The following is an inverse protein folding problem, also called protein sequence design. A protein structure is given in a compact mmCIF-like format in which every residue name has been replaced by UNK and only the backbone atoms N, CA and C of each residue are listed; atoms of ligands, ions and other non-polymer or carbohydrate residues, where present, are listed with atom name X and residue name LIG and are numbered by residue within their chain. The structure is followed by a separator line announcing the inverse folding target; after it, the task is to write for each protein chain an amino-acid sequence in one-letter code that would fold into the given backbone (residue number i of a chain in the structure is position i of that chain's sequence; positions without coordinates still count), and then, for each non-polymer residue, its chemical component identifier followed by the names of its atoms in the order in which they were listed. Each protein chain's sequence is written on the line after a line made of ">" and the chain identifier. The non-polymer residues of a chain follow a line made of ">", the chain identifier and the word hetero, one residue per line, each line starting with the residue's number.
data_IF_403350692240
#
_entry.id   IF_403350692240
#
_cell.length_a   1.000
_cell.length_b   1.000
_cell.length_c   1.000
_cell.angle_alpha   90.00
_cell.angle_beta   90.00
_cell.angle_gamma   90.00
#
_symmetry.space_group_name_H-M   'P 1'
#
loop_
_entity.id
_entity.type
_entity.pdbx_description
1 polymer ?
#
# COMPACT_ATOMS: atom_id res chain seq x y z
N UNK A 1 33.77 68.92 -55.71
CA UNK A 1 35.24 68.81 -56.30
C UNK A 1 35.48 67.40 -55.11
N UNK A 2 35.70 66.57 -55.63
CA UNK A 2 36.41 65.78 -55.82
C UNK A 2 38.05 65.30 -55.02
N UNK A 3 37.10 63.33 -54.97
CA UNK A 3 38.09 62.88 -55.18
C UNK A 3 39.14 62.27 -54.93
N UNK A 4 39.79 61.34 -53.60
CA UNK A 4 40.55 60.29 -53.84
C UNK A 4 41.47 59.47 -52.20
N UNK A 5 40.52 58.40 -52.38
CA UNK A 5 40.90 57.06 -51.45
C UNK A 5 42.30 56.93 -51.80
N UNK A 6 43.27 55.96 -51.13
CA UNK A 6 43.76 55.49 -51.00
C UNK A 6 44.68 55.24 -49.64
N UNK A 7 44.02 54.22 -49.17
CA UNK A 7 44.61 52.77 -49.02
C UNK A 7 46.02 52.94 -48.57
N UNK A 8 46.61 52.44 -47.42
CA UNK A 8 47.66 52.10 -46.82
C UNK A 8 47.34 50.29 -46.09
N UNK A 9 47.84 49.76 -47.01
CA UNK A 9 47.79 48.57 -46.67
C UNK A 9 48.63 47.97 -45.60
N UNK A 10 48.22 46.97 -44.91
CA UNK A 10 48.06 46.02 -43.52
C UNK A 10 49.64 45.09 -43.33
N UNK A 11 49.65 45.90 -42.39
CA UNK A 11 50.87 45.06 -41.40
C UNK A 11 50.30 44.04 -40.47
N UNK A 12 49.39 43.13 -41.04
CA UNK A 12 48.62 42.14 -39.59
C UNK A 12 49.82 41.17 -39.02
N UNK A 13 49.68 41.88 -38.08
CA UNK A 13 50.63 41.09 -36.55
C UNK A 13 49.82 40.18 -36.11
N UNK A 14 49.75 38.64 -35.98
CA UNK A 14 49.19 38.15 -35.65
C UNK A 14 49.29 38.37 -34.00
N UNK A 15 48.28 37.96 -33.29
CA UNK A 15 48.23 38.12 -31.86
C UNK A 15 47.81 36.64 -31.70
N UNK A 16 49.03 36.00 -30.71
CA UNK A 16 48.20 34.76 -29.99
C UNK A 16 47.10 34.75 -28.70
N UNK A 17 46.00 34.12 -29.63
CA UNK A 17 44.69 33.86 -28.48
C UNK A 17 45.03 32.70 -27.86
N UNK A 18 45.80 32.91 -26.77
CA UNK A 18 45.55 31.79 -25.69
C UNK A 18 45.73 32.51 -24.34
N UNK A 19 44.97 33.03 -23.96
CA UNK A 19 44.98 33.54 -22.68
C UNK A 19 43.43 33.23 -21.70
N UNK A 20 44.05 32.07 -20.98
CA UNK A 20 42.49 31.21 -20.18
C UNK A 20 43.33 32.26 -18.99
N UNK A 21 41.82 33.09 -18.94
CA UNK A 21 41.37 33.96 -17.67
C UNK A 21 40.32 33.13 -16.85
N UNK A 22 41.66 32.79 -15.38
CA UNK A 22 41.08 32.27 -14.43
C UNK A 22 40.09 32.63 -13.82
N UNK A 23 38.99 32.25 -14.06
CA UNK A 23 37.69 33.30 -13.59
C UNK A 23 37.90 32.47 -11.52
N UNK A 24 38.17 33.68 -10.54
CA UNK A 24 38.79 33.36 -9.77
C UNK A 24 37.13 33.39 -8.93
N UNK A 25 36.30 32.49 -8.42
CA UNK A 25 35.11 32.52 -7.37
C UNK A 25 35.50 32.76 -6.36
N UNK A 26 34.88 33.97 -5.15
CA UNK A 26 35.20 33.99 -3.96
C UNK A 26 34.60 32.64 -3.00
N UNK A 27 35.43 31.39 -2.35
CA UNK A 27 35.37 30.09 -1.76
C UNK A 27 33.77 30.49 -0.60
N UNK A 28 33.52 31.83 -0.50
CA UNK A 28 32.07 32.16 0.45
C UNK A 28 30.80 32.23 -0.51
N UNK A 29 31.04 32.39 -1.84
CA UNK A 29 29.77 32.03 -3.08
C UNK A 29 29.61 30.45 -3.52
N UNK A 30 30.88 29.67 -3.53
CA UNK A 30 30.94 28.49 -3.88
C UNK A 30 30.38 27.52 -2.59
N UNK A 31 30.78 27.99 -0.88
CA UNK A 31 29.81 27.09 -0.08
C UNK A 31 28.24 27.40 0.23
N UNK A 32 28.00 28.61 -0.34
CA UNK A 32 26.47 29.04 -0.24
C UNK A 32 25.84 28.44 -1.59
N UNK A 33 26.70 28.20 -2.69
CA UNK A 33 26.17 27.19 -3.67
C UNK A 33 26.01 25.49 -3.62
N UNK A 34 26.35 25.31 -3.00
CA UNK A 34 27.03 23.74 -2.55
C UNK A 34 25.49 23.64 -1.49
N UNK A 35 25.37 24.37 -0.40
CA UNK A 35 24.15 24.85 0.52
C UNK A 35 23.33 24.61 -0.64
N UNK A 36 22.99 25.37 -1.11
CA UNK A 36 21.72 25.60 -1.69
C UNK A 36 21.45 24.07 -2.96
N UNK A 37 22.62 24.20 -3.17
CA UNK A 37 22.52 22.64 -3.87
C UNK A 37 22.06 21.27 -3.60
N UNK A 38 22.29 20.77 -2.21
CA UNK A 38 22.21 20.06 -1.21
C UNK A 38 20.74 20.24 -1.11
N UNK A 39 20.20 21.19 -0.69
CA UNK A 39 19.35 21.65 -0.38
C UNK A 39 17.84 20.93 -1.04
N UNK A 40 18.10 21.47 -2.55
CA UNK A 40 17.37 21.38 -3.69
C UNK A 40 17.27 19.85 -4.04
N UNK A 41 18.73 19.18 -3.96
CA UNK A 41 18.39 17.95 -4.11
C UNK A 41 17.78 16.89 -3.27
N UNK A 42 17.66 17.55 -2.02
CA UNK A 42 16.90 16.86 -0.86
C UNK A 42 15.50 16.82 -0.78
N UNK A 43 14.92 18.50 -1.28
CA UNK A 43 13.36 18.40 -1.64
C UNK A 43 13.01 17.86 -2.93
N UNK A 44 14.23 17.72 -3.83
CA UNK A 44 13.58 16.66 -5.43
C UNK A 44 13.49 15.49 -4.92
N UNK A 45 14.29 14.84 -4.49
CA UNK A 45 14.11 13.49 -3.94
C UNK A 45 12.90 13.02 -2.62
N UNK A 46 12.43 13.81 -2.25
CA UNK A 46 11.08 13.79 -1.68
C UNK A 46 9.77 13.21 -1.92
N UNK A 47 9.74 13.91 -3.63
CA UNK A 47 8.31 13.85 -4.06
C UNK A 47 8.23 12.52 -4.49
N UNK A 48 8.72 11.41 -4.10
CA UNK A 48 8.40 9.61 -4.07
C UNK A 48 7.31 9.08 -3.16
N UNK A 49 6.84 9.97 -1.83
CA UNK A 49 5.92 9.57 -1.28
C UNK A 49 4.20 9.81 -1.42
N UNK A 50 4.35 10.95 -2.46
CA UNK A 50 2.47 11.34 -3.12
C UNK A 50 2.18 10.41 -3.49
N UNK A 51 2.82 9.59 -4.56
CA UNK A 51 2.15 8.37 -5.93
C UNK A 51 1.77 7.02 -3.91
N UNK A 52 0.63 7.46 -3.48
CA UNK A 52 0.12 6.45 -3.20
C UNK A 52 -0.52 5.20 -4.13
N UNK A 53 -0.11 4.09 -4.60
CA UNK A 53 -0.37 3.04 -5.18
C UNK A 53 -1.97 3.01 -5.23
N UNK A 54 -2.57 2.22 -6.01
CA UNK A 54 -3.78 1.59 -5.44
C UNK A 54 -3.38 0.46 -5.13
N UNK A 55 -4.65 0.47 -3.96
CA UNK A 55 -4.37 -1.13 -3.29
C UNK A 55 -5.75 -1.53 -3.74
N UNK A 56 -6.18 -3.00 -3.84
CA UNK A 56 -7.09 -3.68 -3.30
C UNK A 56 -7.90 -3.65 -1.91
N UNK A 57 -9.15 -4.12 -1.90
CA UNK A 57 -9.80 -4.64 -0.56
C UNK A 57 -9.16 -6.00 -0.70
N UNK A 58 -9.31 -6.58 0.89
CA UNK A 58 -8.78 -7.91 0.73
C UNK A 58 -9.86 -8.43 1.48
N UNK A 59 -10.71 -9.18 1.48
CA UNK A 59 -11.17 -9.57 2.17
C UNK A 59 -11.21 -11.27 2.60
N UNK A 60 -10.95 -11.64 3.66
CA UNK A 60 -10.31 -13.25 3.60
C UNK A 60 -11.32 -14.07 4.45
N UNK A 61 -11.44 -14.78 4.15
CA UNK A 61 -12.43 -15.94 4.86
C UNK A 61 -13.93 -15.91 4.89
N UNK A 62 -14.70 -16.51 5.91
CA UNK A 62 -16.20 -16.37 5.54
C UNK A 62 -16.77 -16.08 6.45
N UNK A 63 -17.45 -14.45 5.83
CA UNK A 63 -18.02 -13.21 6.35
C UNK A 63 -19.28 -13.84 7.10
N UNK A 64 -19.38 -13.91 8.24
CA UNK A 64 -20.60 -14.68 9.17
C UNK A 64 -21.05 -13.21 9.96
N UNK A 65 -22.09 -13.13 10.06
CA UNK A 65 -23.12 -12.89 10.92
C UNK A 65 -23.45 -13.32 12.18
N UNK A 66 -24.02 -12.50 13.30
CA UNK A 66 -24.51 -13.10 14.44
C UNK A 66 -25.62 -13.52 14.29
N UNK A 67 -26.43 -13.13 13.45
CA UNK A 67 -28.09 -13.42 13.26
C UNK A 67 -27.97 -14.74 12.33
N UNK A 68 -26.71 -15.05 11.52
CA UNK A 68 -26.55 -16.59 11.05
C UNK A 68 -25.88 -17.21 11.77
N UNK A 69 -25.13 -17.00 12.71
CA UNK A 69 -24.92 -17.49 13.49
C UNK A 69 -25.60 -18.47 14.75
N UNK A 70 -27.06 -17.35 15.24
CA UNK A 70 -27.70 -17.49 16.56
C UNK A 70 -28.88 -18.61 15.52
N UNK A 71 -28.54 -19.05 14.05
CA UNK A 71 -29.89 -19.46 13.22
C UNK A 71 -29.17 -21.19 14.04
N UNK A 72 -28.12 -21.03 13.86
CA UNK A 72 -27.41 -22.92 14.23
C UNK A 72 -27.86 -23.07 15.50
N UNK A 73 -28.13 -24.68 15.60
CA UNK A 73 -28.76 -25.14 16.69
C UNK A 73 -27.95 -26.62 16.95
N UNK A 74 -27.49 -26.84 18.71
CA UNK A 74 -26.96 -28.03 18.54
C UNK A 74 -28.00 -29.40 18.41
N UNK A 75 -27.08 -30.20 17.58
CA UNK A 75 -28.02 -31.34 17.12
C UNK A 75 -28.19 -31.31 15.11
N UNK A 76 -27.87 -30.13 14.64
CA UNK A 76 -27.82 -30.49 13.43
C UNK A 76 -26.67 -30.75 12.95
N UNK A 77 -27.03 -31.45 11.49
CA UNK A 77 -26.05 -32.25 10.79
C UNK A 77 -25.21 -31.22 9.74
N UNK A 78 -23.57 -31.95 9.53
CA UNK A 78 -22.94 -30.72 8.91
C UNK A 78 -23.56 -30.01 7.63
N UNK A 79 -24.51 -30.79 6.92
CA UNK A 79 -25.59 -30.30 5.94
C UNK A 79 -26.07 -29.18 5.65
N UNK A 80 -26.63 -29.02 7.07
CA UNK A 80 -27.67 -28.47 7.52
C UNK A 80 -26.58 -26.96 8.12
N UNK A 81 -25.66 -27.19 8.66
CA UNK A 81 -24.65 -25.98 9.14
C UNK A 81 -24.49 -25.68 7.71
N UNK A 82 -24.00 -26.28 6.29
CA UNK A 82 -23.09 -25.74 5.05
C UNK A 82 -24.29 -24.90 4.74
N UNK A 83 -25.92 -25.64 4.60
CA UNK A 83 -26.79 -24.92 3.97
C UNK A 83 -26.86 -23.08 4.76
N UNK A 84 -26.69 -22.78 5.98
CA UNK A 84 -26.50 -21.59 6.81
C UNK A 84 -25.55 -21.01 6.46
N UNK A 85 -24.37 -21.49 6.78
CA UNK A 85 -23.02 -20.36 6.26
C UNK A 85 -22.32 -21.03 5.90
N UNK A 86 -22.34 -21.54 4.79
CA UNK A 86 -21.90 -21.99 3.69
C UNK A 86 -20.88 -23.00 4.07
N UNK A 87 -19.69 -23.05 3.51
CA UNK A 87 -18.34 -23.90 3.15
C UNK A 87 -17.50 -22.89 4.31
N UNK A 88 -17.13 -23.79 5.54
CA UNK A 88 -15.83 -22.80 6.59
C UNK A 88 -14.60 -22.77 5.73
N UNK A 89 -13.73 -21.34 6.68
CA UNK A 89 -12.68 -20.99 5.80
C UNK A 89 -11.68 -21.73 5.65
N UNK A 90 -11.69 -22.43 7.09
CA UNK A 90 -10.85 -23.54 7.25
C UNK A 90 -11.19 -24.56 7.67
N UNK A 91 -10.69 -25.95 7.17
CA UNK A 91 -10.98 -27.61 7.67
C UNK A 91 -9.54 -27.64 8.21
N UNK A 92 -9.24 -27.82 9.31
CA UNK A 92 -8.30 -28.06 10.09
C UNK A 92 -8.14 -29.94 9.61
N UNK A 93 -7.32 -30.49 8.90
CA UNK A 93 -6.73 -31.99 9.32
C UNK A 93 -6.95 -32.47 10.23
N UNK A 94 -5.97 -32.22 11.05
CA UNK A 94 -5.60 -32.67 12.28
C UNK A 94 -7.17 -32.65 13.35
N UNK A 95 -8.13 -31.66 12.91
CA UNK A 95 -9.10 -31.82 13.62
C UNK A 95 -10.53 -31.52 12.91
N UNK A 96 -10.68 -32.51 11.95
CA UNK A 96 -11.99 -33.02 10.83
C UNK A 96 -13.32 -32.57 11.23
N UNK A 97 -13.58 -32.75 12.86
CA UNK A 97 -14.56 -32.22 13.71
C UNK A 97 -14.87 -31.02 14.02
N UNK A 98 -13.87 -30.21 13.70
CA UNK A 98 -13.69 -28.66 14.02
C UNK A 98 -14.03 -28.17 12.65
N UNK A 99 -14.87 -27.16 12.86
CA UNK A 99 -15.09 -26.00 11.71
C UNK A 99 -15.02 -24.55 11.80
N UNK A 100 -14.15 -24.05 11.42
CA UNK A 100 -13.38 -22.56 11.69
C UNK A 100 -13.69 -22.12 10.62
N UNK A 101 -14.71 -21.00 11.14
CA UNK A 101 -15.47 -19.70 10.44
C UNK A 101 -14.75 -18.55 10.65
N UNK A 102 -13.60 -18.17 10.06
CA UNK A 102 -12.78 -16.85 10.41
C UNK A 102 -13.16 -15.83 9.23
N UNK A 103 -12.77 -14.56 9.22
CA UNK A 103 -13.58 -13.44 8.37
C UNK A 103 -11.99 -12.32 8.70
N UNK A 104 -11.15 -12.24 8.57
CA UNK A 104 -10.27 -10.84 8.23
C UNK A 104 -10.65 -9.92 6.40
N UNK A 105 -10.39 -8.60 7.30
CA UNK A 105 -10.85 -7.64 6.02
C UNK A 105 -9.17 -7.03 6.19
N UNK A 106 -8.65 -6.53 4.85
CA UNK A 106 -7.72 -5.42 4.96
C UNK A 106 -8.37 -4.40 3.91
N UNK A 107 -8.24 -3.21 4.29
CA UNK A 107 -9.32 -2.12 3.57
C UNK A 107 -7.98 -1.46 2.79
N UNK A 108 -8.09 -1.35 1.64
CA UNK A 108 -7.59 -0.78 0.29
C UNK A 108 -7.57 0.34 0.22
N UNK A 109 -7.75 1.30 -1.33
CA UNK A 109 -7.87 2.20 -1.39
C UNK A 109 -9.25 2.80 -1.32
N UNK A 110 -10.40 2.22 -1.77
CA UNK A 110 -11.54 2.41 -1.96
C UNK A 110 -12.66 2.22 -0.34
N UNK A 111 -12.02 0.75 0.45
CA UNK A 111 -12.06 0.88 1.61
C UNK A 111 -11.64 1.66 2.60
N UNK A 112 -10.51 2.15 2.58
CA UNK A 112 -10.14 3.98 3.34
C UNK A 112 -10.96 4.75 2.97
N UNK A 113 -11.28 5.45 1.74
CA UNK A 113 -12.21 6.25 1.47
C UNK A 113 -13.44 6.01 1.57
N UNK A 114 -14.11 4.90 1.83
CA UNK A 114 -15.54 4.95 2.72
C UNK A 114 -15.34 4.70 3.91
N UNK A 115 -13.88 5.05 4.29
CA UNK A 115 -14.35 4.72 5.65
C UNK A 115 -14.54 3.55 6.62
N UNK A 116 -14.26 2.29 5.81
CA UNK A 116 -14.63 0.71 6.10
C UNK A 116 -12.63 0.60 7.37
N UNK A 117 -13.09 0.47 8.42
CA UNK A 117 -12.27 -0.34 9.48
C UNK A 117 -12.01 -1.74 9.37
N UNK A 118 -10.33 -1.99 9.15
CA UNK A 118 -9.77 -3.22 9.21
C UNK A 118 -10.17 -4.22 10.28
N UNK A 119 -10.48 -5.38 9.75
CA UNK A 119 -10.66 -6.25 10.45
C UNK A 119 -9.69 -7.58 10.49
N UNK A 120 -8.98 -7.74 12.30
CA UNK A 120 -7.72 -8.18 11.80
C UNK A 120 -7.65 -9.32 13.01
N UNK A 121 -6.75 -10.17 12.69
CA UNK A 121 -6.40 -11.45 13.63
C UNK A 121 -7.23 -12.27 14.07
N UNK A 122 -8.10 -12.45 13.09
CA UNK A 122 -9.51 -13.49 13.18
C UNK A 122 -10.62 -12.82 14.40
N UNK A 123 -10.53 -11.61 14.58
CA UNK A 123 -11.50 -11.40 15.67
C UNK A 123 -12.70 -11.92 15.56
N UNK A 124 -13.37 -11.93 13.98
CA UNK A 124 -14.98 -12.43 13.87
C UNK A 124 -14.12 -14.01 13.75
N UNK A 125 -14.37 -14.98 14.64
CA UNK A 125 -14.07 -16.16 15.05
C UNK A 125 -15.27 -16.98 15.20
N UNK A 126 -16.02 -17.96 14.12
CA UNK A 126 -16.91 -18.82 14.81
C UNK A 126 -16.62 -20.02 14.73
N UNK A 127 -16.96 -20.82 15.75
CA UNK A 127 -16.41 -22.31 15.73
C UNK A 127 -17.18 -23.67 16.30
N UNK A 128 -17.42 -24.51 15.21
CA UNK A 128 -18.64 -25.19 14.95
C UNK A 128 -17.56 -26.38 15.47
N UNK A 129 -17.91 -27.64 16.26
CA UNK A 129 -17.48 -28.54 17.06
C UNK A 129 -18.97 -29.98 16.54
N UNK A 130 -18.49 -30.85 16.14
CA UNK A 130 -19.01 -32.23 15.62
C UNK A 130 -18.69 -33.07 16.07
N UNK A 131 -19.66 -34.57 16.49
CA UNK A 131 -19.45 -35.10 16.99
C UNK A 131 -19.15 -36.49 15.70
N UNK A 132 -18.59 -37.42 15.72
CA UNK A 132 -18.12 -38.42 14.95
C UNK A 132 -18.96 -38.39 14.16
N UNK A 133 -20.52 -38.91 13.96
CA UNK A 133 -21.22 -38.86 13.47
C UNK A 133 -22.10 -37.41 12.50
N UNK A 134 -21.45 -36.21 12.78
CA UNK A 134 -21.13 -34.92 11.81
C UNK A 134 -22.60 -33.93 12.35
N UNK A 135 -22.54 -34.76 13.24
CA UNK A 135 -23.55 -33.74 14.39
C UNK A 135 -23.11 -32.65 15.18
N UNK A 136 -23.75 -30.87 15.35
CA UNK A 136 -23.27 -29.95 16.22
C UNK A 136 -23.34 -30.59 17.56
N UNK A 137 -22.41 -30.45 18.36
CA UNK A 137 -21.96 -30.51 19.75
C UNK A 137 -21.71 -29.18 20.44
N UNK A 138 -21.29 -28.40 19.82
CA UNK A 138 -21.07 -26.73 20.35
C UNK A 138 -20.40 -26.19 19.27
N UNK A 139 -20.56 -24.42 20.09
CA UNK A 139 -20.73 -23.55 19.26
C UNK A 139 -20.04 -22.57 19.73
N UNK A 140 -19.42 -21.94 19.45
CA UNK A 140 -18.50 -20.94 20.21
C UNK A 140 -18.08 -19.72 19.18
N UNK A 141 -18.03 -18.46 20.65
CA UNK A 141 -17.59 -17.16 18.81
C UNK A 141 -18.62 -16.47 19.02
N UNK A 142 -19.37 -17.02 18.82
CA UNK A 142 -20.85 -15.84 18.34
C UNK A 142 -20.86 -14.44 18.96
N UNK A 143 -20.52 -14.40 19.97
CA UNK A 143 -20.40 -12.75 20.44
C UNK A 143 -19.24 -12.30 19.56
N UNK A 144 -18.46 -12.49 19.12
CA UNK A 144 -17.25 -12.31 18.25
C UNK A 144 -17.92 -11.26 17.27
N UNK A 145 -18.74 -11.92 16.27
CA UNK A 145 -19.47 -11.50 15.06
C UNK A 145 -20.23 -10.28 15.26
N UNK A 146 -20.44 -9.29 14.27
CA UNK A 146 -20.73 -8.15 13.69
C UNK A 146 -22.30 -8.49 14.14
N UNK A 147 -22.74 -7.49 14.48
CA UNK A 147 -24.42 -7.41 14.81
C UNK A 147 -24.84 -6.64 13.61
N UNK A 148 -25.50 -7.34 12.46
CA UNK A 148 -25.66 -7.36 11.35
C UNK A 148 -27.45 -7.17 11.42
#
# INVERSE_FOLDING_TARGET
>A
MSHLTMIKSQVLRTPNLLTSSKISLPKAFLRKGLLALTLGASIALSGCSLFSVYTIDLPQGTPITQTQAQKLQVGMNQNQVLYILGSPAIRDTLAPNRWDYIYDYQAGTEGKRKGIADVKNASQHLIVYFDEQGIVTRIEGVDSLPVS
#
